data_IF_202930385349
#
_entry.id   IF_202930385349
#
_cell.length_a   1.000
_cell.length_b   1.000
_cell.length_c   1.000
_cell.angle_alpha   90.00
_cell.angle_beta   90.00
_cell.angle_gamma   90.00
#
_symmetry.space_group_name_H-M   'P 1'
#
loop_
_entity.id
_entity.type
_entity.pdbx_description
1 polymer ?
#
# COMPACT_ATOMS: atom_id res chain seq x y z
N UNK A 1 25.46 -9.25 16.12
CA UNK A 1 25.76 -10.08 14.53
C UNK A 1 25.35 -9.16 13.22
N UNK A 2 26.28 -8.84 12.20
CA UNK A 2 25.92 -7.59 11.82
C UNK A 2 24.80 -8.01 10.46
N UNK A 3 23.39 -7.48 10.57
CA UNK A 3 22.53 -7.61 9.89
C UNK A 3 22.82 -7.88 8.22
N UNK A 4 22.45 -9.14 7.73
CA UNK A 4 23.07 -9.49 6.55
C UNK A 4 22.31 -8.74 5.56
N UNK A 5 22.51 -7.75 4.13
CA UNK A 5 22.04 -7.39 3.48
C UNK A 5 22.12 -7.86 2.03
N UNK A 6 20.52 -8.45 1.24
CA UNK A 6 20.74 -8.72 -0.12
C UNK A 6 20.87 -7.93 -1.00
N UNK A 7 21.58 -8.17 -1.92
CA UNK A 7 22.29 -7.63 -3.19
C UNK A 7 21.56 -6.23 -3.49
N UNK A 8 20.36 -6.31 -3.60
CA UNK A 8 19.28 -4.53 -4.16
C UNK A 8 20.00 -3.63 -3.03
N UNK A 9 19.67 -4.04 -1.59
CA UNK A 9 19.71 -3.13 -0.65
C UNK A 9 21.58 -2.62 -0.79
N UNK A 10 22.88 -3.80 -0.97
CA UNK A 10 23.60 -3.20 -1.24
C UNK A 10 24.03 -2.11 -1.92
N UNK A 11 23.32 -2.44 -3.39
CA UNK A 11 23.61 -1.71 -4.36
C UNK A 11 23.12 -0.07 -4.13
N UNK A 12 21.39 -0.23 -3.66
CA UNK A 12 21.31 1.02 -3.03
C UNK A 12 22.12 1.75 -2.36
N UNK A 13 22.46 1.54 -1.19
CA UNK A 13 23.42 1.94 -0.15
C UNK A 13 24.76 2.79 -1.13
N UNK A 14 25.29 1.53 -1.95
CA UNK A 14 26.05 2.38 -2.75
C UNK A 14 26.33 3.44 -3.20
N UNK A 15 24.87 3.89 -3.94
CA UNK A 15 24.49 4.56 -4.96
C UNK A 15 24.00 6.08 -3.89
N UNK A 16 23.58 5.57 -2.68
CA UNK A 16 23.25 6.72 -1.45
C UNK A 16 24.47 7.52 -1.11
N UNK A 17 25.45 6.69 -1.39
CA UNK A 17 27.13 6.79 -0.80
C UNK A 17 27.79 7.89 -1.71
N UNK A 18 27.16 7.39 -2.93
CA UNK A 18 28.45 7.99 -4.17
C UNK A 18 27.86 9.26 -4.05
N UNK A 19 25.95 9.43 -4.15
CA UNK A 19 25.24 11.03 -3.82
C UNK A 19 26.60 11.64 -2.82
N UNK A 20 26.28 11.05 -1.70
CA UNK A 20 26.99 12.05 -0.62
C UNK A 20 27.95 12.49 -0.48
N UNK A 21 28.83 11.23 -1.41
CA UNK A 21 30.42 12.22 -1.17
C UNK A 21 30.69 13.14 -2.18
N UNK A 22 29.76 12.92 -3.42
CA UNK A 22 29.59 14.25 -4.32
C UNK A 22 29.16 15.21 -4.00
N UNK A 23 28.10 15.71 -3.14
CA UNK A 23 27.67 17.14 -2.13
C UNK A 23 29.29 17.11 -0.90
N UNK A 24 29.54 16.29 -0.29
CA UNK A 24 30.77 16.74 0.14
C UNK A 24 32.05 17.24 -0.75
N UNK A 25 32.35 16.47 -1.56
CA UNK A 25 33.23 17.80 -2.74
C UNK A 25 32.81 19.00 -3.22
N UNK A 26 31.77 18.98 -3.26
CA UNK A 26 30.88 20.76 -3.78
C UNK A 26 30.74 21.52 -2.59
N UNK A 27 30.84 20.85 -1.08
CA UNK A 27 30.92 21.69 0.05
C UNK A 27 29.35 22.20 0.23
N UNK A 28 28.97 21.70 -0.86
CA UNK A 28 27.12 22.53 -1.07
C UNK A 28 26.11 21.43 -1.17
N UNK A 29 24.78 20.92 -0.47
CA UNK A 29 23.87 20.30 -1.75
C UNK A 29 23.77 20.56 -2.84
N UNK A 30 23.39 19.90 -3.57
CA UNK A 30 23.43 19.85 -5.12
C UNK A 30 21.89 20.06 -5.35
N UNK A 31 20.82 19.35 -4.47
CA UNK A 31 19.65 19.75 -3.93
C UNK A 31 19.07 19.84 -3.03
N UNK A 32 18.26 21.66 -2.94
CA UNK A 32 18.10 21.68 -1.58
C UNK A 32 17.07 20.87 -0.95
N UNK A 33 17.12 21.34 0.29
CA UNK A 33 17.11 20.35 2.06
C UNK A 33 15.79 20.31 1.89
N UNK A 34 15.24 21.43 1.56
CA UNK A 34 13.57 21.58 1.34
C UNK A 34 13.20 20.93 0.47
N UNK A 35 13.62 20.06 -0.69
CA UNK A 35 13.34 19.08 -1.96
C UNK A 35 13.21 17.75 -1.22
N UNK A 36 13.02 17.57 -0.12
CA UNK A 36 12.62 15.81 0.09
C UNK A 36 12.78 15.15 -0.61
N UNK A 37 11.39 15.32 -1.06
CA UNK A 37 11.28 13.77 -2.16
C UNK A 37 12.35 14.01 -3.09
N UNK A 38 12.69 15.05 -4.18
CA UNK A 38 13.65 14.92 -5.08
C UNK A 38 14.94 14.75 -4.51
N UNK A 39 15.13 14.99 -3.85
CA UNK A 39 16.47 14.26 -2.92
C UNK A 39 16.47 13.11 -2.73
N UNK A 40 15.58 12.30 -1.86
CA UNK A 40 15.28 10.51 -1.84
C UNK A 40 15.56 10.12 -3.49
N UNK A 41 14.47 10.49 -4.42
CA UNK A 41 14.59 9.85 -5.48
C UNK A 41 16.02 10.12 -6.33
N UNK A 42 16.79 11.19 -6.37
CA UNK A 42 17.59 11.60 -7.17
C UNK A 42 19.10 10.67 -6.53
N UNK A 43 19.02 10.52 -5.13
CA UNK A 43 19.89 9.23 -4.26
C UNK A 43 19.77 8.08 -4.44
N UNK A 44 18.27 7.22 -4.42
CA UNK A 44 18.16 5.97 -4.61
C UNK A 44 17.71 5.73 -6.08
N UNK A 45 17.90 6.52 -7.05
CA UNK A 45 17.28 6.38 -8.57
C UNK A 45 16.05 6.19 -8.72
N UNK A 46 14.85 6.34 -8.39
CA UNK A 46 13.29 5.89 -7.93
C UNK A 46 12.61 7.34 -8.75
N UNK A 47 11.50 7.03 -8.81
CA UNK A 47 10.75 7.89 -9.96
C UNK A 47 10.16 8.79 -8.45
N UNK A 48 10.13 10.01 -7.77
CA UNK A 48 9.37 10.85 -6.84
C UNK A 48 8.23 10.35 -6.50
N UNK A 49 7.49 10.11 -7.90
CA UNK A 49 5.63 9.26 -7.67
C UNK A 49 6.24 7.85 -6.46
N UNK A 50 6.68 6.93 -7.09
CA UNK A 50 7.62 5.95 -6.51
C UNK A 50 7.63 5.88 -4.91
N UNK A 51 8.65 6.94 -4.46
CA UNK A 51 8.74 7.75 -3.34
C UNK A 51 8.05 8.29 -2.34
N UNK A 52 7.06 8.67 -3.47
CA UNK A 52 5.66 9.34 -2.47
C UNK A 52 4.85 8.45 -2.25
N UNK A 53 4.56 7.29 -2.70
CA UNK A 53 3.71 6.16 -2.39
C UNK A 53 4.18 5.37 -1.21
N UNK A 54 6.01 5.17 -1.51
CA UNK A 54 6.36 4.65 -0.63
C UNK A 54 5.97 5.48 0.91
N UNK A 55 6.42 6.56 0.86
CA UNK A 55 5.68 7.28 1.89
C UNK A 55 4.39 6.71 2.52
N UNK A 56 3.42 7.34 1.68
CA UNK A 56 2.43 7.18 2.45
C UNK A 56 2.07 5.42 2.89
N UNK A 57 2.80 4.80 1.79
CA UNK A 57 2.63 2.85 2.76
C UNK A 57 3.13 3.11 4.07
N UNK A 58 4.49 3.83 4.09
CA UNK A 58 5.15 3.81 5.41
C UNK A 58 4.19 4.14 6.65
N UNK A 59 3.15 5.40 6.05
CA UNK A 59 2.19 6.37 7.51
C UNK A 59 1.39 5.55 7.86
N UNK A 60 0.75 4.86 7.07
CA UNK A 60 -0.44 3.36 7.28
C UNK A 60 0.39 2.36 7.90
N UNK A 61 1.60 2.00 7.72
CA UNK A 61 2.24 1.00 8.39
C UNK A 61 2.53 1.27 10.04
N UNK A 62 3.16 2.64 10.03
CA UNK A 62 3.20 3.21 11.49
C UNK A 62 1.72 3.02 11.92
N UNK A 63 0.56 3.77 11.41
CA UNK A 63 -0.50 3.79 12.21
C UNK A 63 -1.24 2.44 12.21
N UNK A 64 -0.91 1.65 11.80
CA UNK A 64 -1.67 0.14 11.70
C UNK A 64 -0.21 -0.90 12.29
N UNK A 65 0.73 -0.49 13.19
CA UNK A 65 1.25 -1.34 13.67
C UNK A 65 1.97 -2.47 12.27
N UNK A 66 1.16 -2.57 11.63
CA UNK A 66 2.19 -3.46 9.78
C UNK A 66 2.94 -3.47 9.39
N UNK A 67 3.70 -4.11 8.99
CA UNK A 67 4.71 -4.01 7.60
C UNK A 67 4.35 -3.04 6.47
N UNK A 68 5.10 -2.29 5.99
CA UNK A 68 4.90 -1.60 4.87
C UNK A 68 4.55 -2.70 3.57
N UNK A 69 3.65 -2.67 2.86
CA UNK A 69 3.08 -3.46 1.63
C UNK A 69 3.99 -3.22 0.37
N UNK A 70 4.43 -4.78 0.39
CA UNK A 70 5.27 -4.94 -0.92
C UNK A 70 4.95 -5.44 -1.69
N UNK A 71 4.91 -4.26 -3.28
CA UNK A 71 3.87 -4.56 -4.31
C UNK A 71 4.22 -6.00 -5.26
N UNK A 72 3.34 -6.72 -5.27
CA UNK A 72 3.17 -8.45 -6.00
C UNK A 72 3.33 -9.56 -4.87
N UNK A 73 3.81 -8.91 -3.54
CA UNK A 73 3.51 -10.26 -2.27
C UNK A 73 1.91 -10.56 -2.78
N UNK A 74 1.63 -11.94 -2.48
CA UNK A 74 0.26 -12.46 -2.54
C UNK A 74 -0.34 -12.08 -1.24
N UNK A 75 -1.37 -10.64 -1.17
CA UNK A 75 -2.37 -10.61 -0.02
C UNK A 75 -3.30 -11.95 -0.04
N UNK A 76 -3.09 -12.87 0.95
CA UNK A 76 -4.27 -13.40 0.84
C UNK A 76 -5.89 -12.86 1.26
N UNK A 77 -6.70 -13.04 -0.20
CA UNK A 77 -7.68 -12.20 0.01
C UNK A 77 -8.55 -13.14 1.11
N UNK A 78 -9.25 -12.01 1.74
CA UNK A 78 -10.60 -12.97 3.10
C UNK A 78 -11.12 -13.76 2.28
N UNK A 79 -11.06 -14.55 2.71
CA UNK A 79 -12.29 -15.95 2.63
C UNK A 79 -13.45 -15.67 2.44
N UNK A 80 -14.16 -15.90 1.68
CA UNK A 80 -15.74 -15.47 1.55
C UNK A 80 -16.21 -16.24 3.50
N UNK A 81 -17.21 -15.46 3.35
CA UNK A 81 -17.68 -15.64 4.45
C UNK A 81 -18.60 -17.27 4.37
N UNK A 82 -18.03 -18.18 5.48
CA UNK A 82 -18.29 -18.76 5.61
C UNK A 82 -19.87 -19.07 6.62
N UNK A 83 -20.99 -19.23 5.38
CA UNK A 83 -21.97 -19.05 6.04
C UNK A 83 -22.51 -20.50 5.97
N UNK A 84 -23.47 -20.83 7.26
CA UNK A 84 -23.80 -22.22 7.62
C UNK A 84 -25.27 -22.69 7.43
N UNK A 85 -25.91 -23.84 6.81
CA UNK A 85 -27.10 -23.94 5.96
C UNK A 85 -28.49 -23.08 6.73
N UNK A 86 -28.15 -23.11 8.06
CA UNK A 86 -29.26 -21.89 8.41
C UNK A 86 -29.02 -20.46 7.85
N UNK A 87 -27.70 -20.19 8.16
CA UNK A 87 -27.57 -18.56 8.00
C UNK A 87 -27.83 -18.71 6.43
N UNK A 88 -27.87 -19.38 5.81
CA UNK A 88 -28.59 -19.51 3.89
C UNK A 88 -29.98 -19.57 4.08
N UNK A 89 -30.65 -20.11 5.07
CA UNK A 89 -32.15 -20.55 5.08
C UNK A 89 -32.36 -19.32 5.19
N UNK A 90 -32.07 -18.38 6.29
CA UNK A 90 -32.31 -17.46 6.90
C UNK A 90 -32.15 -16.49 5.77
N UNK A 91 -31.42 -16.24 5.30
CA UNK A 91 -31.14 -15.25 4.14
C UNK A 91 -31.59 -15.63 3.19
N UNK A 92 -32.19 -16.85 2.75
CA UNK A 92 -33.57 -16.75 1.66
C UNK A 92 -34.64 -16.51 1.93
N UNK A 93 -34.93 -16.78 3.12
CA UNK A 93 -36.32 -16.47 3.73
C UNK A 93 -36.69 -15.25 3.82
N UNK A 94 -35.45 -13.90 4.19
CA UNK A 94 -35.34 -12.86 4.41
C UNK A 94 -35.92 -12.13 2.53
N UNK A 95 -34.87 -12.53 1.84
CA UNK A 95 -35.14 -12.59 0.68
C UNK A 95 -36.61 -12.73 -0.01
N UNK A 96 -36.81 -14.02 0.01
CA UNK A 96 -38.40 -14.22 -0.16
C UNK A 96 -39.43 -13.26 0.25
N UNK A 97 -39.60 -12.56 1.64
CA UNK A 97 -40.37 -12.58 2.31
C UNK A 97 -40.29 -10.79 1.64
N UNK A 98 -39.23 -10.21 1.52
CA UNK A 98 -39.13 -8.97 1.11
C UNK A 98 -39.25 -9.11 -0.74
N UNK A 99 -39.51 -9.66 -1.79
CA UNK A 99 -39.46 -9.85 -2.79
C UNK A 99 -40.62 -10.37 -3.30
N UNK A 100 -41.23 -11.72 -2.78
CA UNK A 100 -42.57 -12.58 -2.96
C UNK A 100 -43.69 -11.67 -2.05
N UNK A 101 -43.57 -11.50 -0.33
CA UNK A 101 -44.30 -10.88 0.30
C UNK A 101 -44.93 -9.74 0.37
N UNK A 102 -43.54 -8.57 0.47
CA UNK A 102 -43.78 -7.56 0.20
C UNK A 102 -43.64 -6.63 -0.64
N UNK A 103 -43.54 -7.61 -1.68
CA UNK A 103 -43.12 -6.68 -3.25
C UNK A 103 -42.72 -5.65 -3.21
N UNK A 104 -41.70 -5.28 -2.33
CA UNK A 104 -40.61 -4.02 -2.54
C UNK A 104 -39.56 -4.82 -3.64
N UNK A 105 -39.89 -3.75 -4.65
CA UNK A 105 -38.58 -3.70 -5.42
C UNK A 105 -37.39 -2.79 -4.96
N UNK A 106 -36.37 -3.08 -4.25
CA UNK A 106 -35.45 -2.08 -4.39
C UNK A 106 -34.49 -1.91 -5.93
N UNK A 107 -35.02 -0.42 -6.51
CA UNK A 107 -34.50 -0.12 -7.31
C UNK A 107 -33.32 0.26 -7.12
N UNK A 108 -32.64 -0.55 -7.38
CA UNK A 108 -31.17 -1.63 -8.14
C UNK A 108 -30.69 0.06 -9.11
N UNK A 109 -31.18 0.94 -9.17
CA UNK A 109 -30.69 1.83 -10.20
C UNK A 109 -29.88 2.77 -9.18
N UNK A 110 -29.71 2.66 -7.86
CA UNK A 110 -28.77 3.43 -6.58
C UNK A 110 -27.26 2.88 -6.41
N UNK A 111 -26.71 1.44 -6.57
CA UNK A 111 -25.87 0.97 -5.94
C UNK A 111 -24.64 0.49 -6.96
N UNK A 112 -25.32 0.76 -8.35
CA UNK A 112 -23.84 1.01 -9.67
C UNK A 112 -23.56 2.36 -10.24
N UNK A 113 -23.13 3.06 -9.04
CA UNK A 113 -22.57 4.02 -9.89
C UNK A 113 -21.20 4.98 -8.95
#
# INVERSE_FOLDING_TARGET
MPKTLKSGARQLVLKVKSFCEREKRNKEPIIPLKRVRLRVATMTDISEKTVSKITKEGEVAASTATEISTPGKHCPREKRVKLDDFELCALRHKIHEFYVVKKELLLLNCFMK
#
